data_IF_856526005557
#
_entry.id   IF_856526005557
#
_cell.length_a   1.000
_cell.length_b   1.000
_cell.length_c   1.000
_cell.angle_alpha   90.00
_cell.angle_beta   90.00
_cell.angle_gamma   90.00
#
_symmetry.space_group_name_H-M   'P 1'
#
loop_
_entity.id
_entity.type
_entity.pdbx_description
1 polymer ?
#
# COMPACT_ATOMS: atom_id res chain seq x y z
N UNK A 1 1.50 -20.61 26.20
CA UNK A 1 2.12 -20.01 25.64
C UNK A 1 2.02 -21.16 23.79
N UNK A 2 1.79 -22.15 23.97
CA UNK A 2 0.97 -22.49 22.37
C UNK A 2 -0.21 -21.83 21.58
N UNK A 3 -0.97 -21.00 22.56
CA UNK A 3 -2.39 -20.65 21.91
C UNK A 3 -1.71 -19.22 21.68
N UNK A 4 -0.75 -18.33 22.44
CA UNK A 4 -0.15 -17.23 21.77
C UNK A 4 0.39 -17.30 20.40
N UNK A 5 0.80 -18.20 20.09
CA UNK A 5 2.03 -18.11 19.05
C UNK A 5 1.23 -18.64 17.78
N UNK A 6 0.12 -19.03 17.71
CA UNK A 6 -1.05 -18.52 16.74
C UNK A 6 -1.01 -17.48 16.14
N UNK A 7 -0.84 -16.12 16.99
CA UNK A 7 -0.67 -14.49 16.90
C UNK A 7 0.28 -14.44 15.75
N UNK A 8 1.22 -15.15 15.42
CA UNK A 8 2.38 -14.63 15.31
C UNK A 8 2.74 -15.49 13.74
N UNK A 9 2.01 -15.98 13.53
CA UNK A 9 2.53 -17.32 12.01
C UNK A 9 3.08 -18.37 12.02
N UNK A 10 3.33 -18.76 13.99
CA UNK A 10 4.43 -19.30 14.16
C UNK A 10 3.81 -20.95 12.86
N UNK A 11 4.98 -20.67 11.91
CA UNK A 11 5.24 -22.35 10.80
C UNK A 11 4.80 -23.57 11.95
N UNK A 12 5.98 -24.06 12.57
CA UNK A 12 6.21 -25.62 13.39
C UNK A 12 7.12 -24.73 14.73
N UNK A 13 5.90 -25.64 15.95
CA UNK A 13 6.70 -26.19 16.99
C UNK A 13 6.99 -27.64 17.42
N UNK A 14 8.50 -27.03 18.16
CA UNK A 14 9.29 -27.96 18.85
C UNK A 14 9.44 -28.18 20.26
N UNK A 15 8.86 -29.77 20.16
CA UNK A 15 9.00 -29.62 21.98
C UNK A 15 10.22 -29.91 22.35
N UNK A 16 11.03 -29.46 23.47
CA UNK A 16 12.43 -29.52 23.95
C UNK A 16 12.07 -30.68 25.12
N UNK A 17 13.50 -31.64 24.90
CA UNK A 17 14.32 -31.37 24.50
C UNK A 17 14.27 -31.80 23.16
N UNK A 18 15.24 -31.08 22.45
CA UNK A 18 15.57 -31.15 20.75
C UNK A 18 17.24 -31.42 20.93
N UNK A 19 17.04 -32.60 19.49
CA UNK A 19 18.36 -32.93 19.03
C UNK A 19 18.89 -31.86 17.85
N UNK A 20 19.91 -31.83 17.37
CA UNK A 20 20.52 -31.34 16.23
C UNK A 20 20.39 -31.90 15.00
N UNK A 21 19.72 -33.12 15.21
CA UNK A 21 19.38 -33.73 13.71
C UNK A 21 17.85 -33.56 13.59
N UNK A 22 17.00 -33.77 14.54
CA UNK A 22 15.47 -32.97 14.51
C UNK A 22 15.16 -31.36 13.85
N UNK A 23 16.51 -30.63 14.63
CA UNK A 23 16.39 -29.30 14.33
C UNK A 23 16.70 -29.06 12.44
N UNK A 24 17.79 -30.13 12.15
CA UNK A 24 18.24 -30.13 10.89
C UNK A 24 16.98 -30.28 9.90
N UNK A 25 16.35 -31.58 10.21
CA UNK A 25 15.39 -32.47 9.36
C UNK A 25 14.09 -31.51 9.29
N UNK A 26 13.73 -30.06 10.14
CA UNK A 26 12.47 -29.75 10.03
C UNK A 26 12.87 -28.46 9.54
N UNK A 27 14.28 -28.15 9.46
CA UNK A 27 15.31 -27.19 8.40
C UNK A 27 14.72 -27.50 6.92
N UNK A 28 15.50 -28.70 6.97
CA UNK A 28 15.05 -29.69 5.37
C UNK A 28 13.40 -29.67 5.18
N UNK A 29 12.89 -30.04 5.86
CA UNK A 29 11.46 -30.30 5.94
C UNK A 29 10.70 -28.57 4.84
N UNK A 30 11.05 -27.26 5.95
CA UNK A 30 10.72 -26.12 5.93
C UNK A 30 10.83 -25.64 4.68
N UNK A 31 12.16 -25.62 4.75
CA UNK A 31 12.93 -25.49 2.81
C UNK A 31 12.36 -26.02 1.60
N UNK A 32 12.03 -27.34 1.47
CA UNK A 32 11.27 -27.88 0.70
C UNK A 32 9.74 -27.31 0.53
N UNK A 33 9.10 -26.84 1.77
CA UNK A 33 7.84 -26.67 1.77
C UNK A 33 8.02 -25.00 0.86
N UNK A 34 8.77 -24.02 0.98
CA UNK A 34 9.19 -23.19 0.67
C UNK A 34 9.68 -22.67 -0.57
N UNK A 35 10.20 -23.78 -1.03
CA UNK A 35 10.96 -24.35 -2.23
C UNK A 35 9.51 -24.81 -3.30
N UNK A 36 8.59 -25.25 -2.79
CA UNK A 36 7.52 -25.67 -3.51
C UNK A 36 6.71 -24.90 -3.42
N UNK A 37 6.47 -23.89 -2.75
CA UNK A 37 5.56 -22.91 -2.80
C UNK A 37 6.03 -21.42 -3.82
N UNK A 38 7.19 -21.49 -3.55
CA UNK A 38 7.59 -20.65 -4.70
C UNK A 38 8.37 -21.06 -5.86
N UNK A 39 8.11 -22.21 -6.61
CA UNK A 39 7.39 -22.80 -7.45
C UNK A 39 5.69 -22.84 -8.13
N UNK A 40 5.43 -23.10 -6.80
CA UNK A 40 3.84 -22.53 -7.35
C UNK A 40 3.40 -21.42 -7.40
N UNK A 41 4.24 -20.60 -7.00
CA UNK A 41 4.08 -18.89 -7.58
C UNK A 41 4.71 -18.55 -8.37
N UNK A 42 6.04 -19.48 -9.08
CA UNK A 42 6.31 -19.14 -10.45
C UNK A 42 5.76 -20.01 -11.49
N UNK A 43 4.96 -20.95 -10.93
CA UNK A 43 4.62 -21.88 -12.16
C UNK A 43 2.86 -21.43 -13.10
N UNK A 44 1.98 -21.33 -11.94
CA UNK A 44 0.62 -21.09 -11.99
C UNK A 44 -0.20 -19.74 -11.29
N UNK A 45 0.42 -19.38 -10.85
CA UNK A 45 -1.02 -18.34 -10.56
C UNK A 45 0.02 -16.68 -10.67
N UNK A 46 1.04 -16.61 -10.68
CA UNK A 46 2.05 -15.68 -10.60
C UNK A 46 2.42 -14.96 -11.72
N UNK A 47 2.08 -15.60 -12.76
CA UNK A 47 2.25 -14.92 -14.31
C UNK A 47 0.89 -13.77 -14.33
N UNK A 48 -0.61 -13.93 -13.92
CA UNK A 48 -1.29 -13.26 -14.51
C UNK A 48 -1.53 -12.30 -13.89
N UNK A 49 -1.09 -12.16 -12.25
CA UNK A 49 -1.25 -11.28 -11.24
C UNK A 49 -0.03 -10.52 -11.53
N UNK A 50 1.05 -10.91 -11.75
CA UNK A 50 2.18 -10.19 -12.27
C UNK A 50 1.99 -9.07 -13.06
N UNK A 51 1.36 -9.88 -14.31
CA UNK A 51 1.29 -8.96 -15.34
C UNK A 51 0.37 -8.44 -15.70
N UNK A 52 -0.79 -7.78 -14.35
CA UNK A 52 -1.79 -7.19 -14.68
C UNK A 52 -1.62 -6.05 -13.90
N UNK A 53 -0.91 -6.61 -12.10
CA UNK A 53 0.10 -5.36 -11.44
C UNK A 53 1.08 -4.59 -12.02
N UNK A 54 1.68 -4.65 -13.48
CA UNK A 54 2.59 -4.37 -14.51
C UNK A 54 1.97 -3.58 -15.14
N UNK A 55 0.83 -4.01 -15.76
CA UNK A 55 -0.12 -3.22 -16.22
C UNK A 55 -0.68 -2.02 -16.02
N UNK A 56 -1.33 -2.51 -14.82
CA UNK A 56 -1.65 -1.36 -13.38
C UNK A 56 -0.75 -0.03 -13.39
N UNK A 57 0.75 -0.58 -12.87
CA UNK A 57 1.58 -0.20 -12.92
C UNK A 57 2.14 0.93 -14.14
N UNK A 58 2.30 0.80 -15.29
CA UNK A 58 2.56 0.58 -16.16
C UNK A 58 1.13 2.36 -17.07
N UNK A 59 0.24 1.85 -16.28
CA UNK A 59 -1.07 3.21 -16.62
C UNK A 59 -1.29 3.46 -15.83
N UNK A 60 -0.95 3.90 -14.89
CA UNK A 60 -1.28 4.43 -13.54
C UNK A 60 0.34 5.51 -13.01
N UNK A 61 1.35 5.24 -13.16
CA UNK A 61 2.26 5.55 -12.59
C UNK A 61 2.40 7.29 -13.68
N UNK A 62 2.75 6.78 -15.26
CA UNK A 62 2.97 7.84 -15.72
C UNK A 62 1.54 9.21 -15.19
N UNK A 63 0.08 9.00 -14.97
CA UNK A 63 -0.77 9.95 -14.19
C UNK A 63 -0.42 10.21 -13.20
N UNK A 64 -0.06 9.74 -11.90
CA UNK A 64 0.78 10.08 -10.83
C UNK A 64 1.79 10.98 -11.14
N UNK A 65 2.81 10.48 -12.04
CA UNK A 65 3.56 11.51 -11.66
C UNK A 65 3.70 12.87 -12.83
N UNK A 66 2.31 12.75 -13.50
CA UNK A 66 1.79 14.08 -14.79
C UNK A 66 2.58 14.03 -15.75
N UNK A 67 3.09 12.76 -16.46
CA UNK A 67 3.74 12.61 -17.91
C UNK A 67 3.09 11.79 -18.65
N UNK A 68 1.91 11.36 -18.23
CA UNK A 68 0.85 11.07 -19.12
C UNK A 68 -1.01 11.63 -19.03
N UNK A 69 -1.25 13.30 -19.07
CA UNK A 69 -1.83 13.70 -19.14
C UNK A 69 -2.41 13.97 -20.69
N UNK A 70 -1.32 14.13 -21.42
CA UNK A 70 -1.87 14.58 -23.05
C UNK A 70 -2.26 13.34 -23.77
N UNK A 71 -1.59 12.40 -23.36
CA UNK A 71 -1.89 10.76 -24.44
C UNK A 71 -3.05 10.41 -24.13
N UNK A 72 -4.81 10.69 -23.50
CA UNK A 72 -5.42 9.79 -23.24
C UNK A 72 -6.59 10.96 -23.38
N UNK A 73 -7.68 10.78 -23.66
CA UNK A 73 -9.28 11.56 -23.73
C UNK A 73 -9.28 10.83 -22.20
N UNK A 74 -10.36 12.18 -21.00
CA UNK A 74 -10.88 11.49 -20.04
C UNK A 74 -11.39 10.17 -20.29
N UNK A 75 -12.31 9.68 -21.01
CA UNK A 75 -13.02 8.58 -21.05
C UNK A 75 -12.15 7.93 -21.57
N UNK A 76 -10.94 7.09 -22.32
CA UNK A 76 -10.23 6.06 -22.64
C UNK A 76 -9.76 5.81 -21.08
N UNK A 77 -9.22 6.90 -20.32
CA UNK A 77 -8.71 6.80 -18.64
C UNK A 77 -9.66 5.78 -18.19
N UNK A 78 -10.85 6.15 -18.29
CA UNK A 78 -12.20 5.59 -17.41
C UNK A 78 -12.26 4.05 -17.50
N UNK A 79 -12.03 4.28 -18.96
CA UNK A 79 -12.29 2.86 -19.67
C UNK A 79 -11.29 1.72 -19.52
N UNK A 80 -9.91 2.38 -19.67
CA UNK A 80 -8.57 1.91 -19.18
C UNK A 80 -8.72 1.65 -17.59
N UNK A 81 -8.97 2.33 -16.66
CA UNK A 81 -9.04 1.78 -14.82
C UNK A 81 -10.24 0.57 -14.80
N UNK A 82 -11.51 1.35 -15.45
CA UNK A 82 -12.16 -0.08 -15.58
C UNK A 82 -12.05 -1.81 -15.70
N UNK A 83 -11.19 -1.81 -17.59
CA UNK A 83 -10.61 -2.66 -17.49
C UNK A 83 -9.45 -3.52 -16.85
N UNK A 84 -9.07 -2.54 -16.08
CA UNK A 84 -7.75 -2.56 -15.11
C UNK A 84 -8.30 -3.14 -13.41
N UNK A 85 -9.53 -2.85 -12.82
CA UNK A 85 -10.36 -3.24 -12.01
C UNK A 85 -9.95 -2.42 -10.60
N UNK A 86 -9.63 -1.40 -11.21
CA UNK A 86 -9.22 0.20 -10.66
C UNK A 86 -10.16 0.63 -9.81
N UNK A 87 -11.60 0.60 -10.78
CA UNK A 87 -12.67 1.52 -10.39
C UNK A 87 -13.99 0.07 -10.71
N UNK A 88 -14.49 0.40 -9.70
CA UNK A 88 -15.80 -0.58 -9.93
C UNK A 88 -16.79 0.02 -10.79
N UNK A 89 -17.21 1.34 -10.63
CA UNK A 89 -18.49 2.30 -11.01
C UNK A 89 -18.12 3.22 -11.66
N UNK A 90 -18.66 3.59 -12.86
CA UNK A 90 -18.31 5.19 -13.18
C UNK A 90 -18.81 6.71 -12.57
N UNK A 91 -19.10 5.85 -11.52
CA UNK A 91 -19.21 7.21 -10.06
C UNK A 91 -18.13 7.20 -9.13
N UNK A 92 -17.08 6.15 -9.09
CA UNK A 92 -16.29 6.25 -8.48
C UNK A 92 -15.17 7.35 -8.40
N UNK A 93 -15.29 7.54 -7.32
CA UNK A 93 -13.64 8.72 -7.44
C UNK A 93 -12.62 7.92 -6.63
N UNK A 94 -11.53 9.05 -6.86
CA UNK A 94 -10.02 9.00 -7.02
C UNK A 94 -9.62 9.60 -5.66
N UNK A 95 -8.63 9.13 -4.83
CA UNK A 95 -7.75 9.67 -4.24
C UNK A 95 -6.80 9.67 -3.53
N UNK A 96 -5.48 9.66 -3.29
CA UNK A 96 -4.16 9.63 -3.43
C UNK A 96 -3.43 9.47 -2.16
N UNK A 97 -3.01 8.47 -1.36
CA UNK A 97 -2.51 8.75 0.11
C UNK A 97 -0.85 8.45 -0.53
N UNK A 98 -0.05 9.37 0.11
CA UNK A 98 1.08 9.21 0.22
C UNK A 98 1.99 8.76 1.47
N UNK A 99 2.71 7.51 2.23
CA UNK A 99 3.08 6.94 3.12
C UNK A 99 4.64 6.87 2.79
N UNK A 100 5.58 7.67 4.10
CA UNK A 100 7.22 7.28 4.22
C UNK A 100 6.94 6.60 5.44
N UNK A 101 7.97 5.84 5.42
CA UNK A 101 8.21 5.13 6.51
C UNK A 101 9.59 5.92 7.09
N UNK A 102 9.93 6.01 8.26
CA UNK A 102 11.22 6.32 9.06
C UNK A 102 11.89 5.66 10.13
N UNK A 103 13.04 5.60 10.53
CA UNK A 103 13.44 4.62 11.68
C UNK A 103 13.05 5.74 12.74
N UNK A 104 12.99 5.86 14.33
CA UNK A 104 12.93 6.46 15.08
C UNK A 104 14.13 7.92 15.13
N UNK A 105 15.27 7.39 14.65
CA UNK A 105 16.63 8.01 14.17
C UNK A 105 16.14 9.57 13.48
N UNK A 106 15.31 8.93 12.64
CA UNK A 106 14.45 10.01 11.00
C UNK A 106 14.64 9.46 9.95
N UNK A 107 16.05 9.08 9.83
CA UNK A 107 16.31 8.05 8.43
C UNK A 107 15.47 7.36 7.73
N UNK A 108 15.28 7.70 6.35
CA UNK A 108 14.41 7.48 5.38
C UNK A 108 14.35 5.70 5.57
N UNK A 109 13.55 4.96 5.73
CA UNK A 109 13.74 3.41 5.38
C UNK A 109 12.58 2.59 4.78
N UNK A 110 12.03 3.70 3.72
CA UNK A 110 10.99 3.27 2.75
C UNK A 110 11.54 2.32 1.59
N UNK A 111 10.80 1.10 1.50
CA UNK A 111 11.37 0.36 0.41
C UNK A 111 10.24 -0.39 -0.04
N UNK A 112 10.32 -0.89 -1.04
CA UNK A 112 9.20 -2.01 -2.12
C UNK A 112 8.64 -2.75 -1.19
N UNK A 113 9.18 -3.66 -0.45
CA UNK A 113 8.46 -4.23 0.57
C UNK A 113 7.19 -3.51 0.97
N UNK A 114 7.01 -2.31 1.40
CA UNK A 114 6.08 -1.69 2.64
C UNK A 114 5.03 -1.97 1.37
N UNK A 115 5.24 -1.80 -0.25
CA UNK A 115 4.02 -1.94 -0.65
C UNK A 115 2.80 -2.79 -0.18
N UNK A 116 3.30 -3.99 -0.30
CA UNK A 116 2.36 -5.20 0.25
C UNK A 116 1.92 -5.16 1.76
N UNK A 117 2.59 -4.37 2.38
CA UNK A 117 2.15 -3.69 3.72
C UNK A 117 0.99 -3.12 3.72
N UNK A 118 1.19 -1.90 2.83
CA UNK A 118 0.04 -0.74 2.30
C UNK A 118 -0.93 -1.62 1.91
N UNK A 119 -0.70 -2.35 1.09
CA UNK A 119 -1.81 -2.82 -0.09
C UNK A 119 -2.69 -3.81 1.15
N UNK A 120 -2.33 -4.62 2.11
CA UNK A 120 -2.66 -6.02 2.62
C UNK A 120 -3.27 -4.87 4.19
N UNK A 121 -3.86 -3.55 4.19
CA UNK A 121 -3.96 -2.93 5.43
C UNK A 121 -5.24 -2.20 4.60
N UNK A 122 -4.90 -1.44 3.28
CA UNK A 122 -5.73 -0.52 3.08
C UNK A 122 -6.76 -1.56 1.91
N UNK A 123 -6.46 -2.07 1.42
CA UNK A 123 -7.32 -3.27 0.81
C UNK A 123 -8.06 -3.76 1.39
N UNK A 124 -8.11 -3.70 2.98
CA UNK A 124 -9.46 -4.08 3.68
C UNK A 124 -10.85 -3.50 3.67
N UNK A 125 -10.25 -2.02 3.31
CA UNK A 125 -11.16 -1.07 3.24
C UNK A 125 -11.69 -0.24 2.44
N UNK A 126 -11.41 -0.44 1.30
CA UNK A 126 -11.49 0.08 -0.07
C UNK A 126 -10.47 -0.25 -1.20
N UNK A 127 -10.94 -0.62 -2.56
CA UNK A 127 -9.75 -0.90 -3.53
C UNK A 127 -9.03 0.26 -3.50
N UNK A 128 -7.68 -0.44 -3.63
CA UNK A 128 -6.71 0.30 -3.88
C UNK A 128 -5.82 -0.43 -4.40
N UNK A 129 -4.67 0.65 -5.21
CA UNK A 129 -3.12 -0.30 -6.00
C UNK A 129 -1.96 1.18 -5.18
N UNK A 130 -0.95 0.40 -4.64
CA UNK A 130 0.31 0.81 -4.61
C UNK A 130 1.87 1.00 -5.38
N UNK A 131 2.15 2.06 -5.30
CA UNK A 131 3.39 1.90 -5.89
C UNK A 131 4.69 2.72 -5.29
N UNK A 132 5.86 1.88 -5.25
CA UNK A 132 6.95 2.59 -4.70
C UNK A 132 7.55 3.82 -6.14
N UNK A 133 7.57 5.02 -5.39
CA UNK A 133 8.18 6.10 -6.01
C UNK A 133 8.64 7.52 -5.42
N UNK A 134 10.22 7.34 -5.47
CA UNK A 134 10.73 8.64 -5.13
C UNK A 134 11.07 8.01 -3.86
N UNK A 135 11.31 7.36 -2.64
CA UNK A 135 11.37 6.78 -2.02
C UNK A 135 10.23 7.04 -0.66
N UNK A 136 8.94 6.65 -1.29
CA UNK A 136 7.72 7.29 -0.19
C UNK A 136 7.06 5.95 -1.40
N UNK A 137 5.47 5.48 -0.69
CA UNK A 137 4.97 4.43 -1.17
C UNK A 137 3.30 5.26 -1.93
N UNK A 138 2.82 5.90 -2.90
CA UNK A 138 1.97 6.40 -3.59
C UNK A 138 0.93 5.55 -3.41
N UNK A 139 -0.47 5.40 -2.51
CA UNK A 139 -1.44 4.38 -3.04
C UNK A 139 -2.58 5.11 -3.60
N UNK A 140 -3.13 4.79 -4.81
CA UNK A 140 -4.39 5.23 -5.26
C UNK A 140 -5.60 4.41 -4.76
N UNK A 141 -6.43 5.35 -3.65
CA UNK A 141 -7.79 4.35 -2.94
C UNK A 141 -9.10 4.97 -3.98
N UNK A 142 -9.74 3.74 -4.26
CA UNK A 142 -11.31 4.11 -5.13
C UNK A 142 -11.90 4.01 -4.21
N UNK A 143 -13.45 4.92 -4.58
CA UNK A 143 -14.19 4.58 -3.76
C UNK A 143 -15.68 5.59 -4.33
N UNK A 144 -16.43 5.17 -3.68
CA UNK A 144 -17.59 6.41 -4.22
C UNK A 144 -16.85 7.54 -2.79
N UNK A 145 -17.91 8.56 -3.74
CA UNK A 145 -17.25 9.94 -3.48
C UNK A 145 -17.96 10.26 -1.75
N UNK A 146 -19.12 9.58 -1.37
CA UNK A 146 -19.87 9.94 -0.06
C UNK A 146 -19.00 8.85 1.37
N UNK A 147 -18.08 7.82 0.49
CA UNK A 147 -17.26 6.56 1.70
C UNK A 147 -16.09 7.06 1.60
N UNK A 148 -15.68 7.82 0.37
CA UNK A 148 -14.03 7.61 0.10
C UNK A 148 -13.26 8.58 1.82
N UNK A 149 -14.12 9.37 2.62
CA UNK A 149 -13.50 9.87 4.13
C UNK A 149 -13.68 8.87 4.84
N UNK A 150 -14.90 8.19 5.12
CA UNK A 150 -14.40 6.89 6.06
C UNK A 150 -13.51 5.58 5.76
N UNK A 151 -13.38 5.64 4.03
CA UNK A 151 -12.40 4.75 3.81
C UNK A 151 -11.17 4.90 4.13
N UNK A 152 -11.19 5.81 3.79
CA UNK A 152 -9.59 6.60 3.88
C UNK A 152 -9.05 6.68 5.33
N UNK A 153 -10.18 7.07 6.47
CA UNK A 153 -9.62 7.55 7.65
C UNK A 153 -9.07 6.01 8.81
N UNK A 154 -10.21 5.45 8.92
CA UNK A 154 -9.55 3.84 9.12
C UNK A 154 -8.06 3.31 9.02
N UNK A 155 -7.82 3.56 7.75
CA UNK A 155 -6.88 1.99 6.92
C UNK A 155 -5.69 2.81 7.41
N UNK A 156 -5.80 4.27 7.31
CA UNK A 156 -4.40 5.28 7.82
C UNK A 156 -3.70 5.36 9.11
N UNK A 157 -5.16 5.36 9.81
CA UNK A 157 -4.85 5.24 11.51
C UNK A 157 -4.20 3.62 12.15
N UNK A 158 -4.96 2.59 10.98
CA UNK A 158 -4.31 1.23 10.98
C UNK A 158 -2.90 1.17 11.00
N UNK A 159 -2.67 1.85 9.50
CA UNK A 159 -0.95 1.66 9.08
C UNK A 159 -0.03 2.31 9.88
N UNK A 160 -0.41 3.65 10.57
CA UNK A 160 0.39 4.07 11.24
C UNK A 160 0.62 3.36 12.75
N UNK A 161 -0.25 2.69 13.26
CA UNK A 161 -0.15 1.71 14.47
C UNK A 161 0.25 0.62 13.88
N UNK A 162 0.31 0.08 12.74
CA UNK A 162 0.69 -1.08 12.70
C UNK A 162 2.44 -0.97 11.96
N UNK A 163 2.74 -0.18 11.43
CA UNK A 163 4.02 0.38 11.58
C UNK A 163 4.84 0.42 11.87
N UNK A 164 4.37 1.11 13.02
CA UNK A 164 5.26 0.90 14.51
C UNK A 164 4.98 -0.40 15.74
N UNK A 165 4.18 -1.39 15.39
CA UNK A 165 4.03 -2.45 16.25
C UNK A 165 5.31 -3.39 15.90
N UNK A 166 4.39 -3.42 14.27
CA UNK A 166 5.41 -4.58 13.58
C UNK A 166 6.87 -4.36 12.75
N UNK A 167 6.79 -3.05 12.58
CA UNK A 167 8.76 -2.85 11.77
C UNK A 167 9.36 -1.50 12.97
N UNK A 168 8.76 -1.76 13.99
CA UNK A 168 9.49 -0.16 14.85
C UNK A 168 9.50 0.71 13.73
N UNK A 169 8.77 1.46 13.25
CA UNK A 169 8.87 2.19 12.14
C UNK A 169 7.96 3.72 12.89
N UNK A 170 8.43 4.43 12.22
CA UNK A 170 7.78 5.61 12.03
C UNK A 170 6.94 6.25 10.50
N UNK A 171 5.48 6.27 10.54
CA UNK A 171 4.94 6.15 9.23
C UNK A 171 4.27 7.21 9.30
N UNK A 172 4.93 8.48 8.38
CA UNK A 172 4.09 9.77 7.53
C UNK A 172 3.04 10.00 6.98
N UNK A 173 1.69 9.90 7.12
CA UNK A 173 0.96 10.10 5.54
C UNK A 173 0.29 11.68 5.66
N UNK A 174 0.12 11.79 4.00
CA UNK A 174 -0.49 12.64 3.39
C UNK A 174 -1.55 11.95 2.67
N UNK A 175 -2.36 13.03 2.73
CA UNK A 175 -3.82 12.59 1.49
C UNK A 175 -4.60 13.47 0.97
N UNK A 176 -4.25 13.33 -0.06
CA UNK A 176 -5.62 14.44 -1.25
C UNK A 176 -6.59 14.40 -1.12
N UNK A 177 -6.99 15.43 -1.78
CA UNK A 177 -8.54 15.80 -1.98
C UNK A 177 -8.78 14.77 -3.17
N UNK A 178 -10.16 13.92 -2.64
CA UNK A 178 -10.91 13.51 -3.55
C UNK A 178 -11.45 14.04 -5.21
N UNK A 179 -10.68 13.31 -5.95
CA UNK A 179 -11.33 13.64 -7.63
C UNK A 179 -11.99 12.59 -8.34
N UNK A 180 -12.62 13.10 -9.35
CA UNK A 180 -13.72 12.26 -9.98
C UNK A 180 -13.05 11.45 -10.87
N UNK A 181 -11.76 12.67 -11.55
CA UNK A 181 -11.50 12.02 -12.78
C UNK A 181 -9.83 11.75 -13.02
N UNK A 182 -9.40 10.59 -13.28
CA UNK A 182 -7.99 9.90 -13.49
C UNK A 182 -7.09 10.96 -14.21
N UNK A 183 -7.48 12.14 -14.18
CA UNK A 183 -6.73 13.20 -15.59
C UNK A 183 -6.43 13.92 -14.36
N UNK A 184 -6.92 14.01 -12.89
CA UNK A 184 -6.53 14.80 -11.89
C UNK A 184 -5.60 13.99 -10.92
N UNK A 185 -4.95 12.76 -11.19
CA UNK A 185 -4.07 12.31 -10.91
C UNK A 185 -2.85 12.62 -10.13
N UNK A 186 -2.21 13.70 -11.16
CA UNK A 186 -1.09 14.31 -10.68
C UNK A 186 -1.28 14.93 -9.76
N UNK A 187 -2.11 15.97 -9.72
CA UNK A 187 -2.76 16.84 -9.06
C UNK A 187 -2.80 16.25 -7.43
N UNK A 188 -3.75 15.38 -7.64
CA UNK A 188 -3.85 14.46 -6.14
C UNK A 188 -2.83 13.74 -5.83
N UNK A 189 -1.63 13.79 -6.44
CA UNK A 189 -0.64 12.98 -5.76
C UNK A 189 0.25 14.11 -5.19
N UNK A 190 0.47 15.59 -6.00
CA UNK A 190 0.84 16.56 -5.71
C UNK A 190 0.25 17.02 -4.22
N UNK A 191 -0.71 17.08 -4.24
CA UNK A 191 -1.61 17.24 -2.64
C UNK A 191 -0.88 16.24 -1.98
N UNK A 192 -1.20 15.62 -1.91
CA UNK A 192 -0.78 14.14 -0.87
C UNK A 192 0.58 14.60 -0.16
N UNK A 193 1.07 14.06 -1.65
CA UNK A 193 2.97 14.90 -1.27
C UNK A 193 3.08 15.75 0.03
N UNK A 194 2.44 17.37 -0.61
CA UNK A 194 2.49 18.20 -0.03
C UNK A 194 1.66 18.55 1.26
N UNK A 195 0.55 17.75 1.99
CA UNK A 195 -0.07 17.28 2.75
C UNK A 195 0.81 16.24 3.98
N UNK A 196 1.45 15.49 3.94
CA UNK A 196 2.03 14.96 4.08
C UNK A 196 3.94 15.83 4.47
N UNK A 197 3.98 16.40 4.25
CA UNK A 197 5.46 17.48 4.35
C UNK A 197 4.83 18.21 5.36
N UNK A 198 3.24 18.59 5.96
CA UNK A 198 3.39 18.98 7.30
C UNK A 198 3.11 18.42 8.53
N UNK A 199 3.40 16.82 8.08
CA UNK A 199 3.32 15.81 9.20
C UNK A 199 4.48 16.07 10.22
N UNK A 200 5.93 16.55 9.63
CA UNK A 200 6.92 17.02 10.06
C UNK A 200 7.27 17.70 11.40
N UNK A 201 6.23 18.74 11.27
CA UNK A 201 6.13 19.95 12.37
C UNK A 201 5.33 19.69 13.53
N UNK A 202 5.06 18.34 14.11
CA UNK A 202 4.98 17.55 15.33
C UNK A 202 3.28 17.97 15.31
N UNK A 203 2.35 17.96 14.28
CA UNK A 203 1.52 18.10 13.79
C UNK A 203 0.45 16.42 13.66
N UNK A 204 0.89 15.65 14.20
CA UNK A 204 0.80 14.23 14.21
C UNK A 204 1.40 13.87 12.60
N UNK A 205 1.02 12.39 12.71
CA UNK A 205 1.45 11.52 11.32
C UNK A 205 0.96 11.72 10.17
N UNK A 206 -0.53 11.95 10.31
CA UNK A 206 -1.79 11.87 9.40
C UNK A 206 -1.79 13.02 9.24
N UNK A 207 -1.83 13.38 7.60
CA UNK A 207 -2.69 14.80 7.16
C UNK A 207 -3.52 14.97 6.18
N UNK A 208 -4.53 15.40 6.20
CA UNK A 208 -5.45 15.49 4.69
C UNK A 208 -4.80 16.81 4.57
N UNK A 209 -4.77 17.51 2.81
CA UNK A 209 -4.74 18.60 2.48
C UNK A 209 -5.75 19.57 3.01
N UNK A 210 -7.12 19.11 2.72
CA UNK A 210 -8.09 20.26 3.32
C UNK A 210 -7.94 20.04 4.63
N UNK A 211 -7.00 19.61 5.74
CA UNK A 211 -7.04 20.26 6.83
C UNK A 211 -6.41 21.49 7.18
N UNK A 212 -5.51 22.34 5.91
CA UNK A 212 -5.04 23.05 5.99
C UNK A 212 -5.63 24.74 5.42
N UNK A 213 -6.41 24.29 4.53
CA UNK A 213 -7.45 25.61 3.78
C UNK A 213 -8.28 26.28 5.11
N UNK A 214 -7.89 25.38 6.06
CA UNK A 214 -8.98 26.12 7.23
C UNK A 214 -8.08 27.11 8.14
N UNK A 215 -6.69 27.05 7.98
CA UNK A 215 -5.86 27.25 9.05
C UNK A 215 -5.32 28.87 7.95
N UNK A 216 -5.42 29.14 7.14
CA UNK A 216 -5.47 30.32 6.47
C UNK A 216 -6.31 30.93 6.20
#
# INVERSE_FOLDING_TARGET
>A
YAQEAFKYNVIRYLLKPISASEISEEFVKIKAEMDEEFERLKTGTSNEETELRLKKTEFLLPLLLGTGEDIYTPQELKDSAKRLGLIKSDNDCYSVVVSKFKTFSGENCTEAHHIDFVNSIVGKYANCESFFVNGRIATLVTSEAEEMSTKLRLPVIELVQSAKKLFDQKCTIGISQTVESPVLLSLACAQAITARRYTSDGAGDIRFINDQERKS
#
